data_IF_127822832297
#
_entry.id   IF_127822832297
#
_cell.length_a   1.000
_cell.length_b   1.000
_cell.length_c   1.000
_cell.angle_alpha   90.00
_cell.angle_beta   90.00
_cell.angle_gamma   90.00
#
_symmetry.space_group_name_H-M   'P 1'
#
loop_
_entity.id
_entity.type
_entity.pdbx_description
1 polymer ?
#
# COMPACT_ATOMS: atom_id res chain seq x y z
N UNK A 1 -24.27 24.53 -13.82
CA UNK A 1 -24.22 23.94 -12.71
C UNK A 1 -22.56 23.99 -12.42
N UNK A 2 -22.17 24.25 -11.56
CA UNK A 2 -21.06 25.11 -11.10
C UNK A 2 -19.47 24.11 -11.34
N UNK A 3 -18.89 23.86 -11.91
CA UNK A 3 -17.35 23.16 -12.06
C UNK A 3 -17.01 23.03 -11.16
N UNK A 4 -16.90 23.73 -10.04
CA UNK A 4 -16.15 23.95 -8.61
C UNK A 4 -16.04 22.55 -7.91
N UNK A 5 -16.63 21.76 -7.89
CA UNK A 5 -16.84 20.50 -7.13
C UNK A 5 -15.54 19.68 -7.85
N UNK A 6 -15.16 19.45 -9.25
CA UNK A 6 -14.72 18.46 -10.31
C UNK A 6 -13.26 19.12 -9.73
N UNK A 7 -12.89 20.46 -9.85
CA UNK A 7 -11.47 21.43 -9.37
C UNK A 7 -11.14 20.77 -8.14
N UNK A 8 -11.59 20.78 -7.18
CA UNK A 8 -11.50 20.33 -6.13
C UNK A 8 -11.00 18.44 -5.73
N UNK A 9 -11.98 17.72 -6.81
CA UNK A 9 -11.55 16.33 -6.86
C UNK A 9 -10.43 16.24 -7.47
N UNK A 10 -10.11 16.70 -8.55
CA UNK A 10 -8.92 17.07 -8.99
C UNK A 10 -7.99 16.91 -8.10
N UNK A 11 -7.70 18.22 -7.81
CA UNK A 11 -6.99 18.47 -6.36
C UNK A 11 -6.37 17.63 -5.28
N UNK A 12 -7.47 16.98 -4.92
CA UNK A 12 -7.84 16.01 -4.08
C UNK A 12 -7.07 14.57 -4.57
N UNK A 13 -7.06 14.55 -5.58
CA UNK A 13 -6.70 13.42 -6.86
C UNK A 13 -5.11 13.53 -6.72
N UNK A 14 -4.57 14.62 -7.61
CA UNK A 14 -3.33 15.38 -7.05
C UNK A 14 -2.21 15.14 -5.80
N UNK A 15 -3.15 15.46 -4.70
CA UNK A 15 -2.52 15.41 -3.43
C UNK A 15 -2.43 14.18 -2.93
N UNK A 16 -3.25 13.23 -3.30
CA UNK A 16 -3.34 11.50 -3.46
C UNK A 16 -2.16 10.89 -4.26
N UNK A 17 -2.15 11.09 -5.54
CA UNK A 17 -0.41 10.71 -6.18
C UNK A 17 0.66 11.26 -5.30
N UNK A 18 0.88 12.57 -5.14
CA UNK A 18 2.23 13.60 -4.69
C UNK A 18 2.22 12.51 -3.17
N UNK A 19 1.26 12.56 -2.20
CA UNK A 19 1.33 11.52 -1.19
C UNK A 19 1.94 10.16 -1.49
N UNK A 20 1.26 9.84 -2.22
CA UNK A 20 1.65 8.16 -2.46
C UNK A 20 2.89 7.94 -3.17
N UNK A 21 3.00 9.02 -3.61
CA UNK A 21 5.15 8.70 -4.09
C UNK A 21 5.89 8.55 -3.17
N UNK A 22 5.89 10.03 -2.72
CA UNK A 22 6.20 10.66 -0.73
C UNK A 22 6.38 9.51 -0.04
N UNK A 23 5.55 8.72 0.44
CA UNK A 23 5.71 7.32 0.84
C UNK A 23 5.81 6.46 0.27
N UNK A 24 5.65 6.11 -0.24
CA UNK A 24 6.27 4.50 -1.16
C UNK A 24 7.20 4.26 -2.12
N UNK A 25 7.41 5.93 -2.33
CA UNK A 25 8.45 6.47 -3.37
C UNK A 25 10.45 5.52 -2.63
N UNK A 26 9.95 5.95 -1.14
CA UNK A 26 11.47 5.57 -0.47
C UNK A 26 11.72 3.90 -0.29
N UNK A 27 10.45 3.17 -1.00
CA UNK A 27 10.90 1.77 -0.62
C UNK A 27 12.19 1.18 -1.80
N UNK A 28 12.18 1.88 -2.78
CA UNK A 28 13.15 1.14 -3.77
C UNK A 28 14.64 1.35 -3.48
N UNK A 29 14.92 2.17 -2.79
CA UNK A 29 16.13 3.07 -2.04
C UNK A 29 16.61 2.75 -0.54
N UNK A 30 15.29 2.46 0.52
CA UNK A 30 15.52 2.90 1.68
C UNK A 30 16.49 1.83 2.31
N UNK A 31 16.59 0.27 1.49
CA UNK A 31 17.84 -0.32 2.30
C UNK A 31 18.85 -0.12 2.11
N UNK A 32 19.58 0.38 1.03
CA UNK A 32 20.57 1.12 0.44
C UNK A 32 21.13 2.26 0.99
N UNK A 33 19.98 3.61 1.62
CA UNK A 33 20.46 4.68 2.47
C UNK A 33 20.59 4.17 3.96
N UNK A 34 20.06 2.86 4.52
CA UNK A 34 20.16 2.59 5.99
C UNK A 34 21.50 2.03 6.19
N UNK A 35 22.40 1.53 4.64
CA UNK A 35 23.87 0.85 4.21
C UNK A 35 24.46 2.37 4.30
N UNK A 36 24.34 3.72 4.19
CA UNK A 36 24.62 4.56 4.14
C UNK A 36 24.65 5.66 5.51
N UNK A 37 24.04 4.83 6.56
CA UNK A 37 23.62 5.35 7.81
C UNK A 37 25.00 4.35 8.56
N UNK A 38 25.66 3.42 7.85
CA UNK A 38 26.59 2.29 8.90
C UNK A 38 26.19 1.19 9.15
N UNK A 39 24.73 0.69 8.58
CA UNK A 39 24.37 -0.66 8.68
C UNK A 39 24.76 -1.10 7.40
N UNK A 40 25.92 -1.94 7.57
CA UNK A 40 27.32 -2.79 6.46
C UNK A 40 26.23 -4.27 6.97
N UNK A 41 25.92 -4.85 7.50
CA UNK A 41 25.57 -6.28 7.34
C UNK A 41 24.10 -6.49 6.65
N UNK A 42 24.23 -7.13 5.88
CA UNK A 42 22.82 -7.26 5.15
C UNK A 42 21.85 -7.64 5.91
N UNK A 43 21.78 -8.49 7.12
CA UNK A 43 20.57 -9.03 7.68
C UNK A 43 20.34 -7.96 8.51
N UNK A 44 21.32 -7.22 9.01
CA UNK A 44 20.94 -5.99 9.93
C UNK A 44 19.84 -4.90 9.01
N UNK A 45 20.44 -4.72 8.13
CA UNK A 45 19.74 -3.46 7.21
C UNK A 45 18.50 -4.35 6.87
N UNK A 46 18.53 -5.37 6.40
CA UNK A 46 17.38 -6.11 6.20
C UNK A 46 15.88 -5.46 7.12
N UNK A 47 16.26 -6.01 8.46
CA UNK A 47 15.61 -5.90 9.49
C UNK A 47 15.38 -4.70 9.81
N UNK A 48 16.37 -3.62 9.91
CA UNK A 48 16.18 -2.17 9.97
C UNK A 48 14.95 -1.65 9.09
N UNK A 49 15.21 -1.98 7.33
CA UNK A 49 14.34 -1.86 6.47
C UNK A 49 13.02 -2.18 6.67
N UNK A 50 12.57 -3.75 7.26
CA UNK A 50 11.48 -3.34 7.69
C UNK A 50 10.65 -2.93 8.81
N UNK A 51 11.71 -2.56 9.46
CA UNK A 51 10.87 -1.62 10.49
C UNK A 51 10.45 -0.42 10.58
N UNK A 52 11.42 0.31 9.53
CA UNK A 52 11.27 1.58 8.89
C UNK A 52 10.22 1.79 8.36
N UNK A 53 10.02 0.70 7.06
CA UNK A 53 8.81 0.67 6.14
C UNK A 53 7.59 0.21 7.07
N UNK A 54 7.58 -0.46 7.31
CA UNK A 54 6.29 -1.08 8.62
C UNK A 54 5.67 0.00 9.44
N UNK A 55 6.79 0.70 10.65
CA UNK A 55 6.44 1.24 11.65
C UNK A 55 5.43 2.79 10.92
N UNK A 56 5.24 3.45 9.81
CA UNK A 56 4.87 4.36 9.03
C UNK A 56 3.53 3.56 9.12
N UNK A 57 2.98 2.56 8.64
CA UNK A 57 1.46 2.14 8.20
C UNK A 57 1.04 2.15 9.84
N UNK A 58 1.72 1.40 10.34
CA UNK A 58 1.52 1.39 11.67
C UNK A 58 0.62 2.41 12.29
N UNK A 59 1.57 3.68 12.77
CA UNK A 59 1.19 4.81 13.18
C UNK A 59 0.00 5.58 12.55
N UNK A 60 -0.22 5.23 11.04
CA UNK A 60 -1.55 6.31 10.22
C UNK A 60 -2.78 5.37 10.71
N UNK A 61 -2.62 3.85 10.93
CA UNK A 61 -3.72 3.19 11.29
C UNK A 61 -4.30 3.63 12.69
N UNK A 62 -3.24 3.28 13.69
CA UNK A 62 -3.84 4.32 14.84
C UNK A 62 -4.03 5.79 15.05
N UNK A 63 -3.53 6.46 14.47
CA UNK A 63 -3.54 8.06 14.08
C UNK A 63 -4.29 8.50 13.41
N UNK A 64 -4.88 7.91 12.36
CA UNK A 64 -6.19 8.16 11.53
C UNK A 64 -7.68 8.59 12.03
N UNK A 65 -8.06 7.92 13.08
CA UNK A 65 -9.53 8.23 13.45
C UNK A 65 -9.21 9.35 14.38
N UNK A 66 -8.01 10.07 15.20
CA UNK A 66 -7.75 11.05 15.48
C UNK A 66 -8.15 12.43 14.74
N UNK A 67 -7.08 11.94 13.25
CA UNK A 67 -7.05 12.92 12.43
C UNK A 67 -8.60 13.51 11.67
N UNK A 68 -9.29 12.35 11.45
CA UNK A 68 -10.70 11.99 10.98
C UNK A 68 -12.00 13.26 11.76
N UNK A 69 -11.39 12.80 13.42
CA UNK A 69 -12.41 13.58 14.42
C UNK A 69 -11.97 15.10 14.03
N UNK A 70 -10.67 15.59 14.11
CA UNK A 70 -9.74 16.31 13.70
C UNK A 70 -10.47 17.37 12.75
N UNK A 71 -10.17 16.79 11.60
CA UNK A 71 -11.27 17.56 10.51
C UNK A 71 -12.57 17.69 10.56
N UNK A 72 -13.15 16.73 11.33
CA UNK A 72 -14.73 17.09 11.99
C UNK A 72 -14.91 18.49 12.56
N UNK A 73 -13.76 18.86 13.41
CA UNK A 73 -14.25 20.30 14.41
C UNK A 73 -13.35 20.97 13.70
N UNK A 74 -12.36 20.92 13.41
CA UNK A 74 -11.21 22.05 12.83
C UNK A 74 -11.56 22.53 11.45
N UNK A 75 -12.25 21.47 10.21
CA UNK A 75 -12.21 22.11 9.30
C UNK A 75 -11.02 20.89 8.38
N UNK A 76 -12.06 20.37 7.31
CA UNK A 76 -10.57 19.49 6.53
C UNK A 76 -9.48 20.37 6.56
N UNK A 77 -9.81 21.52 5.60
CA UNK A 77 -8.76 21.90 4.82
C UNK A 77 -7.27 22.38 5.96
N UNK A 78 -7.82 22.94 7.33
CA UNK A 78 -6.93 23.32 8.18
C UNK A 78 -5.99 21.93 8.74
N UNK A 79 -6.76 20.61 8.46
CA UNK A 79 -6.40 19.49 9.20
C UNK A 79 -5.38 19.12 7.92
N UNK A 80 -5.58 19.03 6.91
CA UNK A 80 -5.31 18.84 5.25
C UNK A 80 -3.68 19.50 5.10
N UNK A 81 -3.81 20.54 5.57
CA UNK A 81 -2.47 21.12 5.87
C UNK A 81 -1.11 21.20 6.84
N UNK A 82 -2.19 21.22 7.84
CA UNK A 82 -1.23 20.76 8.98
C UNK A 82 -0.61 19.27 8.88
N UNK A 83 -0.95 18.38 8.33
CA UNK A 83 -0.81 17.07 7.91
C UNK A 83 0.12 17.15 6.51
N UNK A 84 0.15 17.52 5.81
CA UNK A 84 1.23 17.98 4.52
C UNK A 84 2.17 18.67 4.93
N UNK A 85 2.27 19.77 5.88
CA UNK A 85 2.77 20.77 6.38
C UNK A 85 3.94 19.59 7.00
N UNK A 86 3.72 19.09 8.14
CA UNK A 86 4.58 18.17 8.90
C UNK A 86 5.05 17.25 8.21
N UNK A 87 4.33 16.38 7.23
CA UNK A 87 4.80 15.55 6.56
C UNK A 87 6.31 16.39 5.14
N UNK A 88 5.60 17.19 5.06
CA UNK A 88 7.18 18.07 4.37
C UNK A 88 8.52 18.31 5.09
N UNK A 89 8.12 18.79 5.96
CA UNK A 89 9.30 18.83 7.03
C UNK A 89 10.00 17.91 7.83
N UNK A 90 9.40 16.79 8.11
CA UNK A 90 9.89 15.16 8.17
C UNK A 90 10.10 14.36 7.65
N UNK A 91 10.01 14.36 5.72
CA UNK A 91 10.42 13.75 5.02
C UNK A 91 11.32 14.80 4.17
N UNK A 92 11.55 15.99 4.35
CA UNK A 92 12.76 16.83 4.27
C UNK A 92 13.66 16.30 5.17
N UNK A 93 13.63 16.27 6.79
CA UNK A 93 14.70 15.72 7.16
C UNK A 93 15.29 14.69 7.44
N UNK A 94 14.54 13.87 6.33
CA UNK A 94 14.90 12.27 6.47
C UNK A 94 16.37 12.45 5.75
N UNK A 95 16.21 13.11 5.00
CA UNK A 95 17.85 13.50 4.18
C UNK A 95 19.33 14.32 5.03
N UNK A 96 18.89 14.79 6.27
CA UNK A 96 19.66 14.87 7.01
C UNK A 96 19.90 13.87 8.46
N UNK A 97 19.51 12.96 8.06
CA UNK A 97 19.30 11.91 9.15
C UNK A 97 20.94 11.10 9.40
N UNK A 98 21.43 11.14 9.91
CA UNK A 98 23.22 10.30 10.33
C UNK A 98 22.99 8.85 11.10
N UNK A 99 21.76 8.32 11.65
CA UNK A 99 21.56 7.50 12.47
C UNK A 99 20.60 6.66 11.66
N UNK A 100 20.18 4.98 11.60
CA UNK A 100 18.54 4.58 11.59
C UNK A 100 17.79 4.66 12.61
N UNK A 101 18.11 5.06 13.92
CA UNK A 101 17.41 6.01 14.98
C UNK A 101 16.70 6.93 14.27
N UNK A 102 17.88 7.78 14.28
CA UNK A 102 16.70 9.20 13.98
C UNK A 102 15.87 9.00 12.62
N UNK A 103 15.59 8.34 11.78
CA UNK A 103 14.90 7.89 10.57
C UNK A 103 13.98 7.06 11.02
N UNK A 104 14.11 6.27 12.09
CA UNK A 104 12.53 5.54 12.57
C UNK A 104 12.09 6.67 13.26
N UNK A 105 12.30 7.69 13.95
CA UNK A 105 11.72 8.48 14.76
C UNK A 105 11.47 9.29 13.96
N UNK A 106 11.11 10.04 12.62
CA UNK A 106 10.84 10.59 11.45
C UNK A 106 9.58 9.38 11.29
N UNK A 107 10.20 8.89 10.20
CA UNK A 107 8.97 7.58 9.73
C UNK A 107 7.84 7.34 10.99
N UNK A 108 7.75 7.49 12.45
CA UNK A 108 7.10 7.54 13.47
C UNK A 108 6.63 8.61 13.49
N UNK A 109 6.85 9.86 13.23
CA UNK A 109 6.15 11.02 13.65
C UNK A 109 5.40 11.05 11.61
N UNK A 110 5.92 10.61 10.70
CA UNK A 110 5.09 10.57 9.45
C UNK A 110 4.19 9.93 9.72
N UNK A 111 3.97 8.61 10.48
CA UNK A 111 2.86 7.72 10.54
C UNK A 111 1.53 8.56 11.43
N UNK A 112 1.99 9.28 12.38
CA UNK A 112 1.16 9.80 13.58
C UNK A 112 0.76 10.53 12.61
N UNK A 113 1.03 11.72 11.87
CA UNK A 113 0.16 12.45 11.52
C UNK A 113 -0.12 12.23 9.73
N UNK A 114 -0.04 10.77 9.69
CA UNK A 114 -0.66 10.21 7.95
C UNK A 114 -2.32 10.03 8.28
N UNK A 115 -3.09 11.10 8.03
CA UNK A 115 -4.31 11.03 7.94
C UNK A 115 -5.18 11.52 6.81
N UNK A 116 -3.98 12.19 5.98
CA UNK A 116 -4.57 12.69 4.59
C UNK A 116 -5.38 11.78 3.58
N UNK A 117 -5.73 10.46 3.50
CA UNK A 117 -6.14 9.70 2.95
C UNK A 117 -7.44 9.54 3.09
N UNK A 118 -8.22 9.17 4.66
CA UNK A 118 -9.49 8.96 5.02
C UNK A 118 -10.19 10.45 4.64
N UNK A 119 -9.13 11.48 5.14
CA UNK A 119 -9.83 12.97 5.00
C UNK A 119 -10.19 13.39 3.55
N UNK A 120 -9.16 13.43 2.47
CA UNK A 120 -9.70 12.94 0.90
C UNK A 120 -10.82 12.47 0.61
N UNK A 121 -10.44 11.51 1.14
CA UNK A 121 -11.71 10.51 0.44
C UNK A 121 -13.24 11.10 0.74
N UNK A 122 -13.32 11.49 2.46
CA UNK A 122 -14.18 12.13 3.34
C UNK A 122 -15.09 13.40 2.45
N UNK A 123 -13.76 14.25 1.66
CA UNK A 123 -14.10 15.39 1.34
C UNK A 123 -14.52 15.06 -0.07
N UNK A 124 -13.65 14.05 -1.13
CA UNK A 124 -15.20 13.87 -2.12
C UNK A 124 -16.41 12.84 -2.15
N UNK A 125 -16.45 12.94 -1.00
CA UNK A 125 -17.91 11.95 -1.13
C UNK A 125 -19.02 13.43 -0.54
N UNK A 126 -18.18 14.60 0.17
CA UNK A 126 -19.16 15.53 0.41
C UNK A 126 -19.25 16.74 -0.52
N UNK A 127 -18.79 16.84 -1.17
CA UNK A 127 -18.17 17.54 -2.36
C UNK A 127 -19.34 17.07 -3.62
N UNK A 128 -19.09 15.77 -3.93
CA UNK A 128 -19.50 15.15 -5.23
C UNK A 128 -20.98 14.96 -5.30
N UNK A 129 -21.87 15.32 -6.50
CA UNK A 129 -23.57 15.22 -6.36
C UNK A 129 -23.32 13.51 -6.93
N UNK A 130 -23.99 12.92 -5.78
CA UNK A 130 -24.72 11.70 -5.52
C UNK A 130 -25.03 10.67 -6.82
N UNK A 131 -25.17 11.10 -7.61
CA UNK A 131 -25.13 10.15 -9.25
C UNK A 131 -23.33 10.28 -9.65
N UNK A 132 -22.95 10.88 -9.51
CA UNK A 132 -21.37 11.17 -9.57
C UNK A 132 -20.11 10.45 -8.66
N UNK A 133 -20.75 9.96 -7.18
CA UNK A 133 -20.09 9.57 -6.50
C UNK A 133 -19.16 8.39 -7.22
N UNK A 134 -19.75 7.76 -7.60
CA UNK A 134 -18.89 6.51 -7.86
C UNK A 134 -17.90 6.73 -9.51
N UNK A 135 -17.81 7.49 -9.85
CA UNK A 135 -16.77 8.16 -11.00
C UNK A 135 -15.93 8.73 -9.96
N UNK A 136 -16.18 9.65 -9.38
CA UNK A 136 -15.34 10.63 -8.13
C UNK A 136 -14.80 9.65 -7.56
N UNK A 137 -15.16 8.87 -6.08
CA UNK A 137 -14.55 7.71 -6.26
C UNK A 137 -13.38 6.60 -7.31
N UNK A 138 -13.51 6.55 -8.11
CA UNK A 138 -12.60 5.58 -8.88
C UNK A 138 -11.74 5.98 -9.58
N UNK A 139 -11.99 8.13 -9.69
CA UNK A 139 -10.85 8.77 -10.00
C UNK A 139 -9.94 8.69 -8.39
N UNK A 140 -10.45 8.89 -7.66
CA UNK A 140 -9.94 8.63 -6.36
C UNK A 140 -8.45 7.33 -6.00
N UNK A 141 -9.32 5.94 -6.47
CA UNK A 141 -8.69 4.98 -6.24
C UNK A 141 -7.77 5.11 -7.28
N UNK A 142 -7.56 5.14 -8.72
CA UNK A 142 -6.98 5.83 -9.31
C UNK A 142 -5.64 6.27 -9.17
N UNK A 143 -5.69 7.59 -8.51
CA UNK A 143 -4.95 8.40 -7.75
C UNK A 143 -3.59 7.62 -7.03
N UNK A 144 -4.74 6.97 -5.98
CA UNK A 144 -3.85 5.76 -5.07
C UNK A 144 -2.62 4.88 -5.67
N UNK A 145 -3.23 4.64 -7.10
CA UNK A 145 -3.03 3.57 -7.41
C UNK A 145 -1.43 3.93 -8.35
N UNK A 146 -1.81 5.55 -8.67
CA UNK A 146 -0.82 5.43 -9.43
C UNK A 146 0.33 6.05 -8.76
N UNK A 147 0.10 6.75 -7.34
CA UNK A 147 1.37 7.19 -6.78
C UNK A 147 1.89 5.92 -6.06
N UNK A 148 0.87 4.75 -5.96
CA UNK A 148 2.11 3.84 -5.54
C UNK A 148 2.92 3.08 -6.56
N UNK A 149 2.75 3.17 -7.61
CA UNK A 149 3.02 2.87 -9.25
C UNK A 149 4.31 3.41 -9.24
N UNK A 150 4.32 4.84 -9.66
CA UNK A 150 4.96 5.70 -10.32
C UNK A 150 6.34 6.21 -8.49
N UNK A 151 6.07 5.83 -7.52
CA UNK A 151 6.71 6.56 -6.56
C UNK A 151 8.31 6.00 -6.90
N UNK A 152 8.08 4.11 -6.19
CA UNK A 152 9.77 3.58 -5.68
C UNK A 152 10.17 3.81 -7.60
N UNK A 153 9.50 3.86 -8.78
CA UNK A 153 10.26 4.30 -9.86
C UNK A 153 11.25 5.75 -10.20
N UNK A 154 10.05 7.05 -9.49
CA UNK A 154 10.39 8.12 -9.56
C UNK A 154 11.75 8.02 -8.07
N UNK A 155 11.60 7.65 -7.01
CA UNK A 155 12.53 7.44 -5.75
C UNK A 155 13.64 6.41 -6.30
N UNK A 156 13.47 5.60 -6.87
CA UNK A 156 14.97 4.85 -7.20
C UNK A 156 15.65 5.50 -8.15
N UNK A 157 14.79 6.31 -9.00
CA UNK A 157 15.67 7.19 -10.58
C UNK A 157 16.50 8.09 -9.46
N UNK A 158 15.78 8.97 -9.02
CA UNK A 158 16.06 10.16 -7.86
C UNK A 158 17.63 9.49 -7.21
N UNK A 159 17.66 8.42 -6.63
CA UNK A 159 18.32 8.06 -5.76
C UNK A 159 19.97 7.68 -6.63
N UNK A 160 19.57 7.25 -7.65
CA UNK A 160 20.69 6.73 -8.21
C UNK A 160 21.25 7.38 -9.08
N UNK A 161 20.29 8.74 -9.30
CA UNK A 161 21.36 9.77 -9.93
C UNK A 161 21.80 10.96 -9.49
N UNK A 162 21.40 11.04 -8.01
CA UNK A 162 21.20 12.42 -7.33
C UNK A 162 22.03 12.14 -6.18
N UNK A 163 21.81 11.18 -5.81
CA UNK A 163 21.98 10.08 -3.90
C UNK A 163 21.30 9.65 -3.52
N UNK A 164 21.10 9.04 -2.23
CA UNK A 164 20.22 8.74 -1.20
C UNK A 164 19.15 9.56 -0.77
N UNK A 165 19.94 10.59 -0.44
CA UNK A 165 19.39 11.72 0.24
C UNK A 165 18.52 13.11 -0.74
N UNK A 166 18.50 13.01 -2.50
CA UNK A 166 18.10 13.36 -2.76
C UNK A 166 16.62 13.28 -2.79
N UNK A 167 16.30 12.30 -3.18
CA UNK A 167 15.14 12.02 -2.90
C UNK A 167 14.05 12.55 -2.45
N UNK A 168 14.04 12.63 -0.81
CA UNK A 168 13.81 12.70 0.47
C UNK A 168 13.62 14.43 0.32
N UNK A 169 14.43 15.14 0.03
CA UNK A 169 14.23 16.64 -0.77
C UNK A 169 13.61 16.76 -1.57
N UNK A 170 13.27 15.80 -2.80
CA UNK A 170 12.23 16.32 -4.25
C UNK A 170 10.65 15.86 -3.30
N UNK A 171 10.93 14.56 -2.65
CA UNK A 171 9.20 14.37 -1.67
C UNK A 171 8.97 15.19 -0.78
N UNK A 172 9.76 16.24 -0.29
CA UNK A 172 9.47 17.02 0.73
C UNK A 172 8.69 18.29 0.07
N UNK A 173 10.03 18.65 -1.22
CA UNK A 173 9.24 19.72 -1.96
C UNK A 173 7.59 19.23 -2.75
N UNK A 174 8.19 18.04 -3.56
CA UNK A 174 6.52 17.52 -4.44
C UNK A 174 5.32 17.54 -3.17
N UNK A 175 5.62 17.28 -1.78
CA UNK A 175 4.49 17.49 -0.90
C UNK A 175 4.31 19.08 -0.79
N UNK A 176 5.20 20.12 -0.17
CA UNK A 176 5.17 21.36 -0.23
C UNK A 176 4.14 22.02 -1.10
N UNK A 177 4.45 21.42 -2.51
CA UNK A 177 3.40 21.40 -3.65
C UNK A 177 2.19 21.11 -3.74
N UNK A 178 1.43 20.38 -2.77
CA UNK A 178 0.63 19.66 -2.43
C UNK A 178 -0.12 20.42 -2.06
N UNK A 179 0.71 21.15 -0.73
CA UNK A 179 0.02 21.56 0.40
C UNK A 179 0.04 23.10 -0.22
N UNK A 180 0.87 24.09 -0.72
CA UNK A 180 0.45 24.69 -1.36
C UNK A 180 -0.93 24.90 -2.07
N UNK A 181 -1.41 23.88 -2.88
CA UNK A 181 -2.31 23.55 -3.85
C UNK A 181 -3.65 23.40 -2.80
N UNK A 182 -3.96 23.15 -1.82
CA UNK A 182 -4.33 22.99 -0.61
C UNK A 182 -4.97 24.56 -0.46
N UNK A 183 -3.69 25.40 -0.19
CA UNK A 183 -3.39 26.73 0.38
C UNK A 183 -4.33 27.46 -0.66
N UNK A 184 -4.24 27.31 -2.23
CA UNK A 184 -4.45 28.19 -2.88
C UNK A 184 -5.99 27.88 -3.48
N UNK A 185 -6.50 26.94 -3.75
CA UNK A 185 -7.45 26.40 -3.99
C UNK A 185 -9.02 25.31 -3.25
N UNK A 186 -8.29 25.26 -1.98
CA UNK A 186 -9.02 24.62 -1.53
C UNK A 186 -9.99 25.56 -0.83
N UNK A 187 -11.70 25.90 -0.55
CA UNK A 187 -12.25 26.13 0.04
C UNK A 187 -12.31 25.90 1.74
N UNK A 188 -12.68 26.76 2.37
CA UNK A 188 -13.07 26.38 3.74
C UNK A 188 -14.62 25.50 3.80
N UNK A 189 -14.43 24.07 3.78
CA UNK A 189 -15.53 23.14 3.89
C UNK A 189 -15.77 22.75 5.32
N UNK A 190 -16.90 22.78 5.97
CA UNK A 190 -16.96 22.30 7.13
C UNK A 190 -18.08 20.87 6.88
N UNK A 191 -17.98 20.15 7.73
CA UNK A 191 -18.43 18.74 7.81
C UNK A 191 -19.76 18.39 8.77
N UNK A 192 -20.53 18.73 7.88
CA UNK A 192 -22.25 19.12 8.81
C UNK A 192 -22.54 17.65 9.52
N UNK A 193 -21.93 16.55 8.94
CA UNK A 193 -22.27 15.40 10.11
C UNK A 193 -21.24 14.94 11.18
N UNK A 194 -21.82 15.04 12.63
CA UNK A 194 -21.27 14.17 13.42
C UNK A 194 -21.26 12.57 13.37
N UNK A 195 -20.64 11.98 12.60
CA UNK A 195 -20.30 10.48 12.77
C UNK A 195 -20.49 9.98 14.25
N UNK A 196 -21.66 9.34 14.65
CA UNK A 196 -21.63 8.58 15.84
C UNK A 196 -20.55 7.69 15.87
N UNK A 197 -19.40 7.67 16.08
CA UNK A 197 -18.66 6.69 16.17
C UNK A 197 -19.13 5.60 17.20
N UNK A 198 -20.36 5.49 17.36
CA UNK A 198 -21.34 4.38 18.70
C UNK A 198 -20.02 3.43 18.65
N UNK A 199 -20.03 2.64 17.93
CA UNK A 199 -20.24 1.10 17.85
C UNK A 199 -18.54 0.88 17.65
N UNK A 200 -17.61 -0.43 18.75
CA UNK A 200 -16.39 -0.41 18.51
C UNK A 200 -16.07 -1.22 17.55
N UNK A 201 -14.85 -0.77 16.65
CA UNK A 201 -14.76 -1.33 15.40
C UNK A 201 -14.00 -2.99 15.82
N UNK A 202 -14.02 -3.20 17.10
CA UNK A 202 -13.32 -4.09 17.16
C UNK A 202 -14.58 -5.34 17.46
N UNK A 203 -15.61 -4.94 18.02
CA UNK A 203 -17.12 -5.94 18.18
C UNK A 203 -17.30 -6.01 16.55
N UNK A 204 -17.45 -5.29 15.98
CA UNK A 204 -17.93 -5.58 14.14
C UNK A 204 -16.90 -6.42 13.90
N UNK A 205 -15.31 -6.14 13.69
CA UNK A 205 -14.34 -7.30 13.34
C UNK A 205 -14.91 -8.48 13.72
N UNK A 206 -15.19 -9.24 15.03
CA UNK A 206 -15.70 -10.12 15.65
C UNK A 206 -16.72 -10.37 15.27
N UNK A 207 -17.87 -9.99 14.78
CA UNK A 207 -19.26 -10.16 14.39
C UNK A 207 -19.23 -10.50 12.77
N UNK A 208 -17.90 -10.20 12.09
CA UNK A 208 -18.04 -10.12 10.69
C UNK A 208 -16.95 -11.82 10.40
N UNK A 209 -15.90 -11.85 11.31
CA UNK A 209 -14.92 -13.24 10.95
C UNK A 209 -15.46 -14.28 11.95
N UNK A 210 -16.75 -14.00 12.42
CA UNK A 210 -17.49 -15.29 12.60
C UNK A 210 -18.29 -16.50 11.01
N UNK A 211 -18.07 -15.76 10.05
CA UNK A 211 -18.45 -16.32 8.80
C UNK A 211 -17.62 -16.96 7.91
N UNK A 212 -17.07 -17.63 7.91
CA UNK A 212 -16.45 -18.85 7.48
C UNK A 212 -15.55 -18.26 6.17
N UNK A 213 -16.69 -17.47 5.47
CA UNK A 213 -16.02 -17.33 4.00
C UNK A 213 -15.58 -15.94 3.92
N UNK A 214 -15.82 -14.91 5.01
CA UNK A 214 -15.62 -13.57 5.15
C UNK A 214 -14.22 -13.80 5.85
N UNK A 215 -14.22 -14.73 7.04
CA UNK A 215 -13.01 -14.74 7.10
C UNK A 215 -11.54 -15.28 6.51
N UNK A 216 -11.63 -16.04 5.49
CA UNK A 216 -11.30 -16.90 4.82
C UNK A 216 -10.81 -15.52 3.73
N UNK A 217 -11.74 -14.48 3.29
CA UNK A 217 -11.20 -13.88 2.20
C UNK A 217 -10.68 -12.92 2.91
N UNK A 218 -11.11 -12.17 4.19
CA UNK A 218 -10.29 -11.26 4.95
C UNK A 218 -8.76 -11.58 5.09
N UNK A 219 -8.36 -12.80 5.43
CA UNK A 219 -7.31 -13.71 5.76
C UNK A 219 -6.22 -13.74 4.26
N UNK A 220 -7.39 -13.81 3.27
CA UNK A 220 -6.55 -13.50 2.00
C UNK A 220 -6.12 -12.37 1.26
N UNK A 221 -6.99 -11.04 1.78
CA UNK A 221 -6.67 -9.65 1.92
C UNK A 221 -5.44 -9.34 2.71
N UNK A 222 -5.36 -9.80 3.30
CA UNK A 222 -4.51 -9.42 4.64
C UNK A 222 -3.51 -10.41 4.24
N UNK A 223 -2.94 -11.42 3.70
CA UNK A 223 -1.65 -12.17 3.07
C UNK A 223 -1.35 -11.33 1.88
N UNK A 224 -1.83 -11.45 1.03
CA UNK A 224 -2.11 -10.12 -0.11
C UNK A 224 -0.71 -9.26 0.04
N UNK A 225 -1.36 -8.38 0.90
CA UNK A 225 -0.81 -6.99 1.72
C UNK A 225 0.39 -7.09 2.36
N UNK A 226 0.59 -8.24 3.22
CA UNK A 226 1.77 -9.17 3.75
C UNK A 226 2.87 -9.15 2.60
N UNK A 227 2.30 -10.20 1.65
CA UNK A 227 3.75 -10.89 0.65
C UNK A 227 4.18 -9.29 -0.49
N UNK A 228 2.92 -8.29 -0.75
CA UNK A 228 3.51 -7.07 -1.48
C UNK A 228 4.23 -6.56 -1.17
N UNK A 229 4.19 -6.17 0.32
CA UNK A 229 4.72 -4.83 1.35
C UNK A 229 5.96 -5.52 1.59
N UNK A 230 5.81 -7.03 2.34
CA UNK A 230 7.23 -7.64 2.77
C UNK A 230 8.40 -7.48 2.10
N UNK A 231 8.32 -7.41 0.68
CA UNK A 231 9.72 -7.81 0.19
C UNK A 231 9.78 -6.88 -0.62
N UNK A 232 8.97 -5.56 -0.64
CA UNK A 232 9.80 -4.22 -0.91
C UNK A 232 11.18 -4.17 -0.45
N UNK A 233 11.58 -3.75 1.20
CA UNK A 233 12.48 -4.09 1.20
C UNK A 233 13.46 -4.45 1.13
N UNK A 234 13.44 -5.87 0.89
CA UNK A 234 14.18 -6.82 0.96
C UNK A 234 14.50 -6.43 -0.59
N UNK A 235 13.87 -6.36 -1.68
CA UNK A 235 14.16 -6.56 -3.23
C UNK A 235 15.42 -5.53 -3.58
N UNK A 236 16.01 -4.59 -2.51
CA UNK A 236 17.21 -3.71 -3.20
C UNK A 236 18.12 -5.20 -2.50
N UNK A 237 18.21 -5.01 -1.49
CA UNK A 237 19.45 -6.29 -0.67
C UNK A 237 19.52 -7.39 -1.29
N UNK A 238 18.00 -7.97 -1.83
CA UNK A 238 18.72 -9.25 -3.02
C UNK A 238 19.33 -9.31 -4.18
N UNK A 239 18.86 -7.77 -4.71
CA UNK A 239 19.29 -7.50 -6.08
C UNK A 239 21.10 -7.27 -5.98
N UNK A 240 21.59 -6.42 -4.85
CA UNK A 240 22.86 -6.11 -4.27
C UNK A 240 23.55 -7.37 -4.45
N UNK A 241 23.31 -8.07 -3.02
CA UNK A 241 24.08 -8.88 -2.60
C UNK A 241 23.75 -10.71 -3.14
N UNK A 242 22.62 -10.80 -3.44
CA UNK A 242 22.62 -12.36 -3.86
C UNK A 242 22.94 -12.13 -5.36
N UNK A 243 22.27 -11.18 -6.33
CA UNK A 243 22.62 -11.41 -7.63
C UNK A 243 24.22 -10.52 -8.12
N UNK A 244 24.95 -10.37 -7.19
CA UNK A 244 26.11 -9.69 -6.93
C UNK A 244 25.98 -8.28 -8.10
N UNK A 245 25.19 -7.52 -8.36
CA UNK A 245 25.18 -6.21 -9.05
C UNK A 245 26.19 -5.01 -8.35
N UNK A 246 27.04 -4.58 -9.51
CA UNK A 246 27.45 -3.41 -8.84
C UNK A 246 26.44 -2.32 -8.25
N UNK A 247 26.54 -1.14 -7.54
CA UNK A 247 25.82 -0.39 -7.05
C UNK A 247 25.08 0.58 -7.89
N UNK A 248 25.65 0.76 -9.00
CA UNK A 248 25.16 1.54 -10.26
C UNK A 248 23.26 0.94 -10.58
N UNK A 249 22.40 1.88 -10.34
CA UNK A 249 21.43 1.73 -10.67
C UNK A 249 20.61 0.85 -10.06
N UNK A 250 20.50 0.11 -9.16
CA UNK A 250 19.81 -0.64 -8.05
C UNK A 250 19.06 -0.61 -7.68
N UNK A 251 18.66 0.72 -7.05
CA UNK A 251 17.33 1.84 -6.65
C UNK A 251 16.64 1.71 -7.90
N UNK A 252 16.98 2.07 -9.25
CA UNK A 252 16.70 1.99 -10.03
C UNK A 252 15.68 0.82 -11.04
N UNK A 253 16.19 0.17 -11.19
CA UNK A 253 16.13 -1.50 -11.25
C UNK A 253 15.01 -1.45 -10.47
N UNK A 254 14.64 -1.47 -9.02
CA UNK A 254 13.94 -1.96 -8.21
C UNK A 254 12.64 -1.24 -8.50
N UNK A 255 12.94 0.23 -8.16
CA UNK A 255 11.33 0.92 -9.06
C UNK A 255 10.84 0.41 -10.25
N UNK A 256 11.56 0.39 -11.53
CA UNK A 256 10.95 -0.37 -12.76
C UNK A 256 10.15 -1.71 -12.18
N UNK A 257 11.03 -2.57 -11.66
CA UNK A 257 10.24 -3.91 -11.39
C UNK A 257 8.75 -4.00 -10.27
N UNK A 258 9.26 -3.08 -9.38
CA UNK A 258 7.77 -2.59 -8.87
C UNK A 258 6.71 -2.18 -9.59
N UNK A 259 7.07 -0.64 -10.20
CA UNK A 259 6.50 -0.29 -11.60
C UNK A 259 5.64 -1.33 -12.38
N UNK A 260 6.74 -1.73 -12.71
CA UNK A 260 6.02 -3.16 -13.72
C UNK A 260 4.91 -3.98 -13.28
N UNK A 261 5.21 -4.13 -11.90
CA UNK A 261 4.21 -4.71 -11.36
C UNK A 261 2.64 -4.58 -10.92
N UNK A 262 3.31 -3.22 -10.43
CA UNK A 262 2.02 -2.09 -10.44
C UNK A 262 0.99 -1.94 -11.80
N UNK A 263 1.77 -1.81 -12.40
CA UNK A 263 1.21 -1.52 -13.99
C UNK A 263 0.06 -2.95 -14.24
N UNK A 264 0.93 -3.77 -14.22
CA UNK A 264 0.19 -5.21 -14.73
C UNK A 264 -1.09 -5.48 -13.51
N UNK A 265 -0.93 -5.25 -12.51
CA UNK A 265 -1.87 -5.62 -11.50
C UNK A 265 -2.92 -4.22 -12.00
N UNK A 266 -2.72 -3.31 -12.38
CA UNK A 266 -3.82 -2.18 -13.08
C UNK A 266 -4.84 -3.08 -13.97
N UNK A 267 -3.73 -3.12 -14.85
CA UNK A 267 -4.27 -3.81 -16.07
C UNK A 267 -5.18 -5.15 -16.09
N UNK A 268 -4.80 -5.95 -14.94
CA UNK A 268 -5.65 -7.21 -14.63
C UNK A 268 -6.63 -6.68 -14.25
N UNK A 269 -6.91 -5.34 -13.32
CA UNK A 269 -8.47 -5.13 -11.99
C UNK A 269 -9.27 -4.79 -13.81
N UNK A 270 -8.57 -3.66 -14.37
CA UNK A 270 -9.82 -3.45 -15.73
C UNK A 270 -10.52 -5.21 -16.00
N UNK A 271 -9.27 -5.95 -16.42
CA UNK A 271 -10.02 -6.98 -17.45
C UNK A 271 -10.70 -8.28 -16.44
N UNK A 272 -10.92 -7.97 -15.30
CA UNK A 272 -11.84 -8.75 -14.55
C UNK A 272 -13.14 -9.02 -15.19
N UNK A 273 -13.74 -8.10 -15.66
CA UNK A 273 -15.87 -8.09 -16.69
C UNK A 273 -15.57 -9.10 -17.05
N UNK A 274 -14.47 -8.89 -18.57
CA UNK A 274 -14.20 -9.78 -19.77
C UNK A 274 -13.87 -11.53 -18.89
N UNK A 275 -13.12 -11.36 -17.67
CA UNK A 275 -12.72 -13.12 -17.16
C UNK A 275 -13.51 -13.74 -16.63
N UNK A 276 -14.30 -12.94 -15.68
CA UNK A 276 -15.75 -13.20 -14.96
C UNK A 276 -16.87 -13.58 -16.04
N UNK A 277 -17.28 -13.36 -17.20
CA UNK A 277 -17.98 -14.11 -18.08
C UNK A 277 -17.77 -15.31 -18.53
N UNK A 278 -16.45 -15.51 -18.46
CA UNK A 278 -15.59 -17.44 -18.89
C UNK A 278 -15.47 -17.97 -17.48
N UNK A 279 -15.16 -17.45 -16.32
CA UNK A 279 -14.70 -18.60 -15.36
C UNK A 279 -15.26 -17.97 -14.19
N UNK A 280 -15.86 -18.83 -13.26
CA UNK A 280 -16.58 -18.44 -11.84
C UNK A 280 -14.92 -17.58 -11.07
N UNK A 281 -16.11 -16.42 -10.16
CA UNK A 281 -14.80 -15.73 -9.10
C UNK A 281 -13.79 -16.86 -8.27
N UNK A 282 -14.61 -18.02 -7.74
CA UNK A 282 -13.62 -18.83 -7.09
C UNK A 282 -12.73 -19.51 -7.33
N UNK A 283 -13.04 -19.76 -8.60
CA UNK A 283 -11.78 -20.34 -9.57
C UNK A 283 -10.79 -19.26 -10.35
N UNK A 284 -11.26 -17.95 -10.32
CA UNK A 284 -10.32 -16.85 -10.64
C UNK A 284 -9.14 -16.81 -9.47
N UNK A 285 -9.33 -16.66 -8.43
CA UNK A 285 -9.16 -16.21 -6.87
C UNK A 285 -8.01 -17.24 -6.58
N UNK A 286 -8.54 -18.61 -6.85
CA UNK A 286 -7.51 -19.57 -6.45
C UNK A 286 -6.19 -20.04 -7.26
N UNK A 287 -6.68 -19.63 -8.82
CA UNK A 287 -5.53 -19.83 -9.56
C UNK A 287 -4.71 -18.76 -9.68
N UNK A 288 -5.12 -17.53 -9.48
CA UNK A 288 -4.24 -16.21 -9.02
C UNK A 288 -3.32 -16.49 -7.63
N UNK A 289 -4.14 -16.74 -6.80
CA UNK A 289 -3.33 -17.22 -5.59
C UNK A 289 -2.39 -18.21 -5.83
N UNK A 290 -2.50 -19.45 -6.26
CA UNK A 290 -1.48 -20.53 -6.76
C UNK A 290 -0.57 -20.06 -7.18
N UNK A 291 -0.63 -19.44 -8.61
CA UNK A 291 0.19 -18.76 -9.29
C UNK A 291 1.09 -17.42 -9.12
N UNK A 292 0.80 -16.53 -7.88
CA UNK A 292 1.51 -16.07 -7.29
C UNK A 292 2.25 -16.73 -6.26
N UNK A 293 1.99 -17.99 -5.49
CA UNK A 293 2.96 -18.90 -4.55
C UNK A 293 3.94 -18.89 -5.72
N UNK A 294 3.61 -19.48 -6.92
CA UNK A 294 4.57 -20.37 -7.84
C UNK A 294 5.40 -19.46 -8.14
N UNK A 295 5.24 -18.16 -8.92
CA UNK A 295 5.52 -17.05 -9.31
C UNK A 295 7.03 -16.10 -8.30
N UNK A 296 6.81 -16.81 -6.72
CA UNK A 296 7.67 -16.47 -5.69
C UNK A 296 8.82 -17.05 -5.83
N UNK A 297 8.77 -18.55 -6.00
CA UNK A 297 9.11 -19.59 -5.87
C UNK A 297 10.19 -19.59 -7.14
N UNK A 298 10.10 -19.27 -8.52
CA UNK A 298 10.41 -18.69 -9.56
C UNK A 298 11.55 -17.69 -9.52
N UNK A 299 10.99 -16.21 -8.83
CA UNK A 299 11.65 -15.20 -8.35
C UNK A 299 13.04 -15.40 -7.67
N UNK A 300 12.99 -16.50 -6.86
CA UNK A 300 14.35 -16.81 -5.88
C UNK A 300 15.19 -18.12 -6.81
N UNK A 301 14.44 -18.97 -7.72
CA UNK A 301 15.56 -19.76 -8.39
C UNK A 301 16.03 -19.58 -9.96
N UNK A 302 15.54 -18.30 -10.39
CA UNK A 302 16.18 -17.55 -11.50
C UNK A 302 16.80 -16.54 -11.11
N UNK A 303 18.25 -16.15 -10.58
CA UNK A 303 18.78 -15.05 -10.50
C UNK A 303 19.11 -14.20 -12.22
N UNK A 304 18.23 -13.63 -12.24
CA UNK A 304 18.46 -12.90 -13.58
C UNK A 304 17.59 -11.77 -12.63
N UNK A 305 18.01 -10.53 -13.25
CA UNK A 305 17.33 -9.30 -12.96
C UNK A 305 15.70 -9.35 -13.93
N UNK A 306 16.15 -10.03 -15.79
CA UNK A 306 15.03 -9.71 -16.44
C UNK A 306 14.13 -11.14 -16.11
N UNK A 307 14.52 -12.19 -15.70
CA UNK A 307 13.78 -12.87 -15.02
C UNK A 307 13.05 -12.36 -13.63
N UNK A 308 13.66 -12.61 -12.60
CA UNK A 308 13.12 -11.24 -11.32
C UNK A 308 12.13 -10.73 -11.65
N UNK A 309 12.42 -9.46 -12.87
CA UNK A 309 10.97 -8.77 -13.43
C UNK A 309 9.79 -9.11 -13.88
N UNK A 310 10.23 -9.94 -15.07
CA UNK A 310 8.76 -10.54 -15.57
C UNK A 310 8.36 -11.50 -14.98
N UNK A 311 9.20 -12.28 -13.82
CA UNK A 311 8.17 -12.85 -13.08
C UNK A 311 6.96 -11.92 -11.92
N UNK A 312 8.22 -10.97 -10.99
CA UNK A 312 7.54 -9.82 -10.75
C UNK A 312 5.95 -9.24 -11.13
N UNK A 313 6.32 -8.94 -12.54
CA UNK A 313 5.51 -8.39 -13.38
C UNK A 313 3.87 -9.31 -13.20
N UNK A 314 4.08 -10.86 -14.18
CA UNK A 314 3.25 -11.46 -13.67
C UNK A 314 2.42 -12.14 -12.20
N UNK A 315 3.44 -12.22 -11.22
CA UNK A 315 2.84 -12.23 -10.48
C UNK A 315 1.89 -10.45 -9.90
N UNK A 316 2.39 -9.61 -9.81
CA UNK A 316 1.52 -7.92 -9.89
C UNK A 316 0.44 -8.43 -10.79
N UNK A 317 0.28 -9.03 -12.50
CA UNK A 317 -0.53 -9.33 -12.79
C UNK A 317 -2.10 -10.22 -12.41
N UNK A 318 -1.41 -11.54 -11.52
CA UNK A 318 -2.54 -11.81 -11.07
C UNK A 318 -2.47 -11.58 -9.83
N UNK A 319 -1.92 -10.89 -9.02
CA UNK A 319 -2.53 -9.79 -7.52
C UNK A 319 -3.24 -9.01 -7.58
N UNK A 320 -3.82 -8.61 -9.11
CA UNK A 320 -4.61 -7.53 -9.69
C UNK A 320 -6.15 -7.98 -9.51
N UNK A 321 -6.28 -9.69 -9.48
CA UNK A 321 -7.36 -10.20 -9.90
C UNK A 321 -8.27 -9.97 -7.97
N UNK A 322 -7.22 -10.54 -7.17
CA UNK A 322 -7.27 -11.26 -5.71
C UNK A 322 -8.33 -10.37 -4.93
N UNK A 323 -7.47 -9.03 -5.11
CA UNK A 323 -8.25 -8.15 -4.15
C UNK A 323 -9.70 -7.51 -4.71
N UNK A 324 -10.19 -7.03 -6.09
CA UNK A 324 -11.08 -6.97 -6.44
C UNK A 324 -12.55 -7.95 -6.38
N UNK A 325 -12.00 -9.14 -6.59
CA UNK A 325 -12.69 -10.54 -6.71
C UNK A 325 -13.15 -10.96 -5.17
N UNK A 326 -11.75 -11.31 -4.25
CA UNK A 326 -12.31 -11.05 -2.73
C UNK A 326 -13.57 -10.21 -2.42
N UNK A 327 -12.98 -8.56 -2.46
CA UNK A 327 -14.29 -7.46 -1.82
C UNK A 327 -15.76 -7.82 -2.97
N UNK A 328 -16.08 -8.19 -3.91
CA UNK A 328 -16.74 -9.19 -4.52
C UNK A 328 -17.52 -10.04 -3.93
N UNK A 329 -16.94 -10.59 -3.61
CA UNK A 329 -17.13 -12.04 -2.68
C UNK A 329 -18.16 -11.25 -1.35
N UNK A 330 -16.75 -10.95 -0.40
CA UNK A 330 -17.49 -9.95 0.66
C UNK A 330 -18.97 -9.05 0.33
N UNK A 331 -18.89 -8.41 -0.51
CA UNK A 331 -19.85 -7.76 -0.64
C UNK A 331 -21.23 -8.77 -0.95
N UNK A 332 -20.80 -10.07 -2.03
CA UNK A 332 -21.97 -11.08 -1.77
C UNK A 332 -22.71 -11.76 -0.47
N UNK A 333 -21.48 -11.78 0.35
CA UNK A 333 -21.99 -12.34 1.57
C UNK A 333 -22.39 -11.51 3.13
N UNK A 334 -22.57 -10.31 2.40
CA UNK A 334 -22.96 -9.25 3.98
C UNK A 334 -24.53 -8.32 3.17
N UNK A 335 -25.33 -8.45 4.28
CA UNK A 335 -26.39 -7.41 4.32
C UNK A 335 -25.89 -6.00 3.33
N UNK A 336 -26.85 -5.42 2.56
CA UNK A 336 -26.03 -4.17 1.83
C UNK A 336 -26.29 -2.92 3.02
N UNK A 337 -26.99 -2.73 3.80
CA UNK A 337 -26.65 -2.05 5.03
C UNK A 337 -25.57 -2.04 6.00
N UNK A 338 -25.28 -3.10 6.30
CA UNK A 338 -23.57 -4.00 6.98
C UNK A 338 -22.82 -3.78 5.69
N UNK A 339 -22.56 -3.01 4.75
CA UNK A 339 -21.74 -3.54 3.91
C UNK A 339 -20.22 -2.26 4.37
N UNK A 340 -20.99 -1.23 4.63
CA UNK A 340 -19.84 -0.51 4.98
C UNK A 340 -18.94 -0.61 5.83
N UNK A 341 -19.80 -0.58 7.24
CA UNK A 341 -18.79 -1.20 8.32
C UNK A 341 -18.15 -2.35 8.46
N UNK A 342 -18.38 -3.31 7.41
CA UNK A 342 -17.55 -4.68 6.76
C UNK A 342 -16.55 -4.18 6.20
N UNK A 343 -16.96 -3.36 4.98
CA UNK A 343 -15.44 -2.85 4.25
C UNK A 343 -14.50 -1.91 4.77
N UNK A 344 -15.43 -1.17 5.90
CA UNK A 344 -13.82 -0.56 7.11
C UNK A 344 -13.42 -1.64 7.59
N UNK A 345 -13.70 -2.55 8.30
CA UNK A 345 -13.25 -3.85 9.04
C UNK A 345 -11.85 -4.93 8.07
N UNK A 346 -12.49 -5.36 7.13
CA UNK A 346 -11.72 -5.90 6.08
C UNK A 346 -10.68 -4.88 5.68
N UNK A 347 -10.89 -4.06 5.66
CA UNK A 347 -9.59 -2.46 5.62
C UNK A 347 -8.63 -2.31 6.43
N UNK A 348 -9.22 -2.82 7.77
CA UNK A 348 -8.24 -2.38 8.93
C UNK A 348 -7.29 -3.32 8.89
N UNK A 349 -8.14 -4.96 8.47
CA UNK A 349 -7.34 -6.40 8.67
C UNK A 349 -6.25 -6.29 7.59
N UNK A 350 -6.62 -6.52 6.80
CA UNK A 350 -5.70 -5.91 5.35
C UNK A 350 -4.53 -5.00 5.45
N UNK A 351 -4.84 -4.03 6.04
CA UNK A 351 -4.02 -3.10 6.52
C UNK A 351 -2.77 -3.55 7.72
N UNK A 352 -2.79 -4.21 8.08
CA UNK A 352 -2.35 -5.00 8.95
C UNK A 352 -1.54 -5.61 8.24
N UNK A 353 -1.42 -6.54 7.26
CA UNK A 353 -0.57 -7.06 6.18
C UNK A 353 0.85 -5.61 6.07
N UNK A 354 0.45 -4.97 5.36
CA UNK A 354 1.20 -3.92 5.19
C UNK A 354 2.31 -3.26 6.45
N UNK A 355 1.63 -3.50 7.62
CA UNK A 355 2.73 -3.52 8.83
C UNK A 355 3.41 -3.88 9.27
N UNK A 356 3.00 -5.87 8.92
CA UNK A 356 3.43 -7.01 9.39
C UNK A 356 4.44 -7.63 8.18
N UNK A 357 4.09 -7.28 6.86
CA UNK A 357 5.00 -7.79 5.91
C UNK A 357 6.49 -7.44 5.79
N UNK A 358 6.67 -6.19 5.93
CA UNK A 358 7.74 -5.52 5.82
C UNK A 358 8.64 -5.66 7.16
N UNK A 359 8.00 -5.64 8.73
CA UNK A 359 8.53 -6.38 9.33
C UNK A 359 9.23 -7.84 9.89
N UNK A 360 8.20 -8.59 9.51
CA UNK A 360 8.48 -10.18 9.37
C UNK A 360 9.70 -10.25 8.39
N UNK A 361 9.43 -10.37 7.10
CA UNK A 361 10.16 -10.24 6.02
C UNK A 361 11.88 -9.94 6.85
N UNK A 362 11.79 -8.84 7.03
CA UNK A 362 13.24 -8.24 7.55
C UNK A 362 13.87 -8.97 8.86
N UNK A 363 12.65 -9.86 9.75
CA UNK A 363 13.38 -10.40 10.49
C UNK A 363 13.87 -11.77 10.02
N UNK A 364 12.64 -12.37 9.16
CA UNK A 364 13.23 -13.57 8.47
C UNK A 364 14.54 -13.30 7.61
N UNK A 365 14.81 -12.24 6.62
CA UNK A 365 15.83 -12.42 6.09
C UNK A 365 17.52 -12.10 6.59
N UNK A 366 17.01 -11.51 8.22
CA UNK A 366 18.06 -11.63 8.94
C UNK A 366 18.09 -13.23 9.46
N UNK A 367 17.43 -13.55 9.79
CA UNK A 367 17.69 -15.35 10.85
C UNK A 367 17.94 -16.17 9.88
N UNK A 368 17.78 -16.53 8.47
CA UNK A 368 17.37 -17.27 7.52
C UNK A 368 17.57 -16.97 6.16
N UNK A 369 18.64 -15.62 5.75
CA UNK A 369 18.90 -14.92 4.54
C UNK A 369 17.66 -14.85 3.94
N UNK A 370 17.98 -14.18 2.55
CA UNK A 370 16.72 -13.95 2.18
C UNK A 370 15.91 -14.90 0.80
N UNK A 371 16.47 -15.74 0.56
CA UNK A 371 15.42 -17.11 0.13
C UNK A 371 14.65 -17.29 1.58
N UNK A 372 14.86 -17.13 2.28
CA UNK A 372 13.71 -17.93 3.24
C UNK A 372 12.44 -16.83 3.33
N UNK A 373 12.80 -15.60 2.52
CA UNK A 373 11.59 -14.62 2.63
C UNK A 373 10.34 -14.89 1.18
N UNK A 374 11.42 -15.77 0.40
CA UNK A 374 10.69 -16.02 -0.97
C UNK A 374 9.96 -17.08 -0.85
N UNK A 375 10.50 -18.72 -0.41
CA UNK A 375 9.87 -19.19 0.59
C UNK A 375 9.00 -19.29 1.27
N UNK A 376 9.28 -18.09 2.56
CA UNK A 376 7.87 -18.52 3.11
C UNK A 376 6.40 -17.66 2.73
N UNK A 377 6.91 -16.43 1.97
CA UNK A 377 5.90 -16.22 1.09
C UNK A 377 5.10 -17.10 0.23
N UNK A 378 5.69 -17.89 -0.61
CA UNK A 378 5.26 -18.66 -1.55
C UNK A 378 4.37 -19.80 -0.82
N UNK A 379 4.75 -20.29 0.84
CA UNK A 379 4.07 -21.01 1.26
C UNK A 379 2.59 -20.09 2.11
N UNK A 380 2.97 -19.25 2.20
CA UNK A 380 1.63 -18.75 2.69
C UNK A 380 0.37 -18.58 1.60
N UNK A 381 1.01 -18.28 0.53
CA UNK A 381 0.02 -18.01 -0.70
C UNK A 381 -0.73 -19.69 -0.97
N UNK A 382 0.50 -20.56 -0.89
CA UNK A 382 -0.45 -22.09 -1.34
C UNK A 382 -0.97 -22.46 0.04
N UNK A 383 -0.69 -22.02 0.90
CA UNK A 383 -1.69 -22.30 1.69
C UNK A 383 -2.94 -21.86 1.64
N UNK A 384 -2.64 -20.45 1.64
CA UNK A 384 -4.67 -19.92 1.12
C UNK A 384 -5.27 -20.41 0.31
N UNK A 385 -4.05 -20.85 -0.81
CA UNK A 385 -4.72 -21.49 -2.59
C UNK A 385 -5.45 -22.51 -1.79
N UNK A 386 -5.24 -23.44 -1.14
CA UNK A 386 -5.73 -24.73 -0.32
C UNK A 386 -7.00 -24.53 0.28
N UNK A 387 -6.94 -23.53 1.36
CA UNK A 387 -8.14 -23.17 1.70
C UNK A 387 -9.16 -22.65 0.74
N UNK A 388 -8.54 -21.63 -0.03
CA UNK A 388 -9.87 -20.77 -0.90
C UNK A 388 -10.20 -22.60 -1.86
N UNK A 389 -9.39 -23.37 -2.33
CA UNK A 389 -9.96 -24.68 -2.69
C UNK A 389 -11.33 -25.07 -2.07
N UNK A 390 -10.64 -25.89 -1.12
CA UNK A 390 -11.78 -26.32 -0.08
C UNK A 390 -12.68 -25.56 0.18
N UNK A 391 -12.77 -24.55 0.16
CA UNK A 391 -14.15 -23.33 1.25
C UNK A 391 -14.64 -23.12 0.05
N UNK A 392 -14.69 -22.52 -1.60
CA UNK A 392 -15.33 -22.09 -2.61
C UNK A 392 -15.14 -22.74 -3.76
N UNK A 393 -14.14 -23.52 -4.30
CA UNK A 393 -14.34 -24.50 -5.17
C UNK A 393 -14.74 -25.41 -5.18
N UNK A 394 -14.91 -25.86 -4.18
CA UNK A 394 -15.56 -27.50 -4.26
C UNK A 394 -16.83 -26.92 -3.38
N UNK A 395 -18.32 -27.47 -3.80
CA UNK A 395 -19.36 -27.61 -3.22
C UNK A 395 -19.10 -27.93 -2.16
N UNK A 396 -19.73 -27.52 -1.16
CA UNK A 396 -20.21 -28.33 0.30
C UNK A 396 -21.21 -28.25 -0.07
N UNK A 397 -21.42 -30.19 -0.08
CA UNK A 397 -22.26 -31.65 -0.11
C UNK A 397 -22.89 -31.05 1.49
N UNK A 398 -24.10 -30.33 1.28
CA UNK A 398 -24.78 -29.90 2.19
C UNK A 398 -26.22 -30.01 1.95
#
# INVERSE_FOLDING_TARGET
MDSSWKRIIYLICTIQVGGGITIIGVLSFLPLFLAELGLHDPGEAAMWAGLVSGVTPCMVALSAPYWSRKANQLGPRKVMMFILFTLMVTVGACAFTQTPWQLLMLRILQGVVGGYVPIGLAIIILITPEDKVPWAMGLYQASMVMGLVFGPLMGGLAADLLGYRAPFIMFSALTGLCMLGIYLFMPNLQFEHKVDARESQLSLIKSFLVIPRVRLLVGLLFLCNFGITGIGPILPLYIKHYMHMNDEFVATIVGIIIFGAGLFSALASISIGKITERLTMPRIIFTATWAVGTLFILQYIMPSIWGLGIFRAIAGFFMGFITPIANTLISKAVPIERRGIVFGAVSSVAMMGNVLGPVLSGMIARAFGYGAVFWSTAAIFFVAALFIYRSLVIPSES
#
